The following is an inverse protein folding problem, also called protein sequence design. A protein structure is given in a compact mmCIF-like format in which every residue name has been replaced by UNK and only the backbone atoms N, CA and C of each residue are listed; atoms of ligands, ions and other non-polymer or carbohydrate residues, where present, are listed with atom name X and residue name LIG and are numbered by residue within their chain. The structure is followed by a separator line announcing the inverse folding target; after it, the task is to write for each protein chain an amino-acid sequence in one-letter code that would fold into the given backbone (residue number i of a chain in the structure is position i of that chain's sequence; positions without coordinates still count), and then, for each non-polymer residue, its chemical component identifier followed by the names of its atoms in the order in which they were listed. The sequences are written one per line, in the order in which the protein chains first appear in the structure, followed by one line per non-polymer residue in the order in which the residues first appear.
data_IF_253809626942
#
_entry.id   IF_253809626942
#
_cell.length_a   1.000
_cell.length_b   1.000
_cell.length_c   1.000
_cell.angle_alpha   90.00
_cell.angle_beta   90.00
_cell.angle_gamma   90.00
#
_symmetry.space_group_name_H-M   'P 1'
#
loop_
_entity.id
_entity.type
_entity.pdbx_description
1 polymer ?
#
# COMPACT_ATOMS: atom_id res chain seq x y z
N UNK A 1 -5.69 10.63 36.24
CA UNK A 1 -4.67 10.11 34.82
C UNK A 1 -5.40 9.92 34.08
N UNK A 2 -5.58 9.83 32.32
CA UNK A 2 -6.39 10.04 31.36
C UNK A 2 -5.46 8.94 30.25
N UNK A 3 -5.54 7.16 30.77
CA UNK A 3 -5.51 6.31 29.77
C UNK A 3 -5.67 6.64 28.68
N UNK A 4 -4.81 7.40 27.74
CA UNK A 4 -4.66 7.29 25.95
C UNK A 4 -5.00 5.24 26.06
N UNK A 5 -6.51 5.16 25.88
CA UNK A 5 -6.35 4.03 25.15
C UNK A 5 -6.12 4.40 23.57
N UNK A 6 -4.80 3.14 23.34
CA UNK A 6 -4.19 3.43 21.89
C UNK A 6 -5.45 2.92 21.00
N UNK A 7 -5.83 4.37 20.36
CA UNK A 7 -6.77 3.75 19.16
C UNK A 7 -6.12 2.46 18.52
N UNK A 8 -5.67 1.45 18.50
CA UNK A 8 -5.42 0.79 17.56
C UNK A 8 -5.66 1.01 16.16
N UNK A 9 -5.11 1.86 15.44
CA UNK A 9 -5.11 1.80 14.34
C UNK A 9 -5.62 0.02 13.43
N UNK A 10 -6.58 0.68 12.64
CA UNK A 10 -7.03 -1.02 12.55
C UNK A 10 -5.84 -1.69 11.70
N UNK A 11 -5.59 -2.53 12.21
CA UNK A 11 -4.37 -2.96 11.24
C UNK A 11 -4.02 -3.44 10.38
N UNK A 12 -3.27 -2.46 9.28
CA UNK A 12 -3.43 -2.45 7.66
C UNK A 12 -3.30 -4.36 7.37
N UNK A 13 -4.64 -4.53 7.05
CA UNK A 13 -4.34 -6.03 6.44
C UNK A 13 -3.55 -5.58 5.19
N UNK A 14 -2.87 -7.18 4.92
CA UNK A 14 -1.59 -7.95 4.31
C UNK A 14 -1.83 -7.09 2.92
N UNK A 15 -2.98 -7.11 2.21
CA UNK A 15 -2.67 -6.61 1.51
C UNK A 15 -2.66 -4.87 0.92
N UNK A 16 -2.96 -4.24 2.11
CA UNK A 16 -2.69 -2.77 2.07
C UNK A 16 -1.70 -2.75 2.39
N UNK A 17 -0.46 -3.22 3.03
CA UNK A 17 0.61 -3.31 3.86
C UNK A 17 1.56 -3.50 2.29
N UNK A 18 1.43 -4.76 1.47
CA UNK A 18 1.83 -4.77 0.27
C UNK A 18 1.74 -3.89 -0.58
N UNK A 19 0.73 -2.89 -0.60
CA UNK A 19 0.26 -1.81 -1.65
C UNK A 19 1.21 -0.35 -0.77
N UNK A 20 1.06 -0.05 -0.26
CA UNK A 20 2.61 0.27 0.50
C UNK A 20 3.55 -0.04 0.45
N UNK A 21 4.30 -1.34 0.17
CA UNK A 21 5.47 -1.60 0.11
C UNK A 21 5.89 -1.87 -1.60
N UNK A 22 4.90 -2.16 -2.73
CA UNK A 22 4.81 -1.57 -3.90
C UNK A 22 5.22 -0.25 -4.28
N UNK A 23 4.50 0.60 -3.65
CA UNK A 23 4.78 2.43 -4.00
C UNK A 23 5.57 2.42 -3.52
N UNK A 24 6.29 2.44 -2.44
CA UNK A 24 7.62 2.66 -1.66
C UNK A 24 8.68 2.26 -2.54
N UNK A 25 8.52 1.02 -3.40
CA UNK A 25 9.63 0.44 -3.83
C UNK A 25 9.77 1.08 -5.55
N UNK A 26 8.79 1.80 -6.21
CA UNK A 26 8.50 2.47 -7.24
C UNK A 26 9.12 3.75 -6.69
N UNK A 27 9.10 4.41 -5.68
CA UNK A 27 9.37 5.61 -5.34
C UNK A 27 10.78 5.06 -5.35
N UNK A 28 11.45 4.31 -5.34
CA UNK A 28 13.37 3.78 -4.79
C UNK A 28 13.36 4.54 -3.49
N UNK A 29 12.74 4.97 -2.68
CA UNK A 29 13.34 5.59 -1.70
C UNK A 29 14.54 4.81 -0.91
N UNK A 30 14.31 3.41 -0.64
CA UNK A 30 14.49 2.76 0.15
C UNK A 30 15.00 1.48 -0.39
N UNK A 31 16.37 0.21 -0.17
CA UNK A 31 16.61 -0.71 -0.19
C UNK A 31 15.11 -1.81 -0.16
N UNK A 32 15.03 -2.52 -1.35
CA UNK A 32 13.89 -3.42 -1.20
C UNK A 32 13.72 -4.33 0.00
N UNK A 33 14.61 -4.86 0.67
CA UNK A 33 14.86 -5.21 2.04
C UNK A 33 14.27 -4.67 3.13
N UNK A 34 14.44 -3.68 3.04
CA UNK A 34 14.03 -2.57 4.23
C UNK A 34 12.86 -1.98 3.97
N UNK A 35 11.96 -1.77 3.03
CA UNK A 35 10.62 -1.78 2.44
C UNK A 35 10.02 -3.25 2.98
N UNK A 36 10.49 -4.57 2.62
CA UNK A 36 9.55 -5.13 2.84
C UNK A 36 9.75 -6.02 4.53
N UNK A 37 10.92 -5.49 5.20
CA UNK A 37 10.35 -5.46 6.76
C UNK A 37 9.80 -4.48 7.55
N UNK A 38 9.72 -3.07 6.87
CA UNK A 38 9.31 -2.37 7.43
C UNK A 38 7.70 -2.09 7.41
N UNK A 39 7.18 -3.00 6.34
CA UNK A 39 5.76 -3.31 5.69
C UNK A 39 5.57 -4.50 6.37
N UNK A 40 5.96 -5.31 7.27
CA UNK A 40 5.91 -6.68 7.13
C UNK A 40 5.16 -7.73 6.07
N UNK A 41 5.80 -7.33 5.23
CA UNK A 41 5.15 -8.37 4.28
C UNK A 41 6.68 -9.21 3.29
N UNK A 42 6.36 -9.90 2.10
CA UNK A 42 7.84 -10.86 2.03
C UNK A 42 7.30 -10.79 0.44
N UNK A 43 8.47 -11.51 -0.25
CA UNK A 43 8.33 -11.16 -1.45
C UNK A 43 7.26 -12.20 -2.55
N UNK A 44 6.31 -12.81 -1.99
CA UNK A 44 5.68 -13.57 -2.25
C UNK A 44 4.32 -12.76 -1.93
N UNK A 45 4.00 -11.89 -1.63
CA UNK A 45 2.86 -11.19 -1.06
C UNK A 45 3.19 -10.09 -2.34
N UNK A 46 3.97 -9.80 -2.10
CA UNK A 46 4.32 -8.47 -3.09
C UNK A 46 4.00 -9.62 -4.59
N UNK A 47 4.62 -10.36 -5.49
CA UNK A 47 4.29 -10.77 -6.76
C UNK A 47 2.25 -11.09 -6.22
N UNK A 48 1.57 -11.70 -5.51
CA UNK A 48 0.10 -11.82 -5.03
C UNK A 48 -0.75 -10.72 -5.05
N UNK A 49 -0.17 -9.32 -4.81
CA UNK A 49 -1.23 -7.89 -4.95
C UNK A 49 -0.62 -7.48 -5.75
N UNK A 50 0.79 -7.53 -6.63
CA UNK A 50 0.74 -6.65 -7.65
C UNK A 50 0.26 -6.10 -8.71
N UNK A 51 -0.92 -7.64 -9.21
CA UNK A 51 -1.88 -7.22 -9.91
C UNK A 51 -3.19 -6.61 -9.66
N UNK A 52 -3.20 -6.83 -8.26
CA UNK A 52 -4.07 -6.02 -8.11
C UNK A 52 -3.92 -4.86 -7.18
N UNK A 53 -2.93 -4.18 -7.53
CA UNK A 53 -2.49 -3.08 -7.20
C UNK A 53 -2.12 -2.16 -8.36
N UNK A 54 -1.65 -3.11 -9.35
CA UNK A 54 -1.92 -2.58 -10.93
C UNK A 54 -2.92 -1.98 -11.17
N UNK A 55 -3.62 -3.03 -10.94
CA UNK A 55 -5.33 -2.84 -11.45
C UNK A 55 -6.18 -1.29 -10.71
N UNK A 56 -5.92 -1.24 -9.36
CA UNK A 56 -6.01 0.03 -8.36
C UNK A 56 -5.68 0.76 -8.75
N UNK A 57 -4.40 1.24 -9.60
CA UNK A 57 -3.78 2.44 -9.92
C UNK A 57 -4.13 2.94 -11.25
N UNK A 58 -4.08 1.78 -12.33
CA UNK A 58 -4.84 2.28 -13.67
C UNK A 58 -6.64 2.57 -13.59
N UNK A 59 -7.35 2.27 -12.66
CA UNK A 59 -8.59 2.89 -12.46
C UNK A 59 -8.58 4.27 -11.97
N UNK A 60 -7.78 4.60 -11.46
CA UNK A 60 -7.64 5.93 -10.58
C UNK A 60 -6.62 6.69 -11.43
N UNK A 61 -5.95 6.17 -12.74
CA UNK A 61 -6.21 7.34 -13.99
C UNK A 61 -7.02 7.49 -14.97
N UNK A 62 -7.78 6.38 -14.55
CA UNK A 62 -9.35 5.94 -15.89
C UNK A 62 -10.73 6.68 -15.74
N UNK A 63 -10.49 7.70 -13.96
CA UNK A 63 -11.41 8.14 -13.64
C UNK A 63 -11.19 9.41 -14.53
N UNK A 64 -12.31 9.36 -15.93
CA UNK A 64 -12.53 10.64 -16.68
C UNK A 64 -12.71 11.60 -15.72
N UNK A 65 -11.89 12.66 -16.12
CA UNK A 65 -12.60 14.17 -15.75
C UNK A 65 -13.92 14.62 -16.23
N UNK A 66 -14.85 14.00 -15.73
CA UNK A 66 -16.22 14.25 -16.01
C UNK A 66 -16.46 15.84 -15.66
N UNK A 67 -15.90 16.72 -17.23
CA UNK A 67 -15.99 17.52 -17.57
C UNK A 67 -17.92 18.24 -17.17
N UNK A 68 -17.90 18.69 -16.30
CA UNK A 68 -19.19 19.05 -15.78
C UNK A 68 -19.33 20.60 -16.77
N UNK A 69 -20.12 20.05 -17.62
CA UNK A 69 -20.54 20.79 -18.55
C UNK A 69 -21.88 21.72 -17.85
#
# INVERSE_FOLDING_TARGET
MITRTPVLAPELSRKHRTWIALYDLEAALLPRQEILQRNEVTEEDLQLFEESWQWMRTRRSLTPLVSSN
#
